data_IF_070442769078
#
_entry.id   IF_070442769078
#
_cell.length_a   1.000
_cell.length_b   1.000
_cell.length_c   1.000
_cell.angle_alpha   90.00
_cell.angle_beta   90.00
_cell.angle_gamma   90.00
#
_symmetry.space_group_name_H-M   'P 1'
#
loop_
_entity.id
_entity.type
_entity.pdbx_description
1 polymer ?
#
# COMPACT_ATOMS: atom_id res chain seq x y z
N UNK A 1 1.47 -17.83 16.00
CA UNK A 1 0.11 -17.42 16.47
C UNK A 1 -0.61 -16.40 14.73
N UNK A 2 -1.17 -16.31 14.81
CA UNK A 2 -2.36 -15.72 13.85
C UNK A 2 -2.36 -14.16 14.28
N UNK A 3 -1.27 -13.15 13.57
CA UNK A 3 -1.60 -11.70 14.23
C UNK A 3 -3.26 -11.19 13.00
N UNK A 4 -3.86 -10.43 13.76
CA UNK A 4 -4.76 -9.55 12.63
C UNK A 4 -4.57 -9.07 11.66
N UNK A 5 -3.00 -9.12 11.15
CA UNK A 5 -2.98 -8.63 9.66
C UNK A 5 -2.55 -9.94 8.58
N UNK A 6 -2.80 -11.39 9.21
CA UNK A 6 -2.90 -11.85 8.26
C UNK A 6 -3.99 -12.15 7.46
N UNK A 7 -4.97 -11.22 7.46
CA UNK A 7 -6.31 -11.26 6.55
C UNK A 7 -6.01 -11.54 5.23
N UNK A 8 -6.88 -11.53 4.18
CA UNK A 8 -7.11 -11.03 3.05
C UNK A 8 -7.97 -9.92 2.59
N UNK A 9 -7.54 -9.30 1.53
CA UNK A 9 -8.63 -8.00 1.46
C UNK A 9 -9.14 -8.76 0.16
N UNK A 10 -10.75 -8.50 0.44
CA UNK A 10 -11.58 -9.22 -0.62
C UNK A 10 -12.29 -7.72 -1.47
N UNK A 11 -12.19 -7.26 -2.89
CA UNK A 11 -12.62 -5.87 -3.07
C UNK A 11 -14.08 -5.90 -3.31
N UNK A 12 -14.98 -4.90 -2.32
CA UNK A 12 -16.64 -4.92 -3.40
C UNK A 12 -16.58 -4.40 -4.84
N UNK A 13 -17.39 -4.57 -5.41
CA UNK A 13 -17.95 -4.05 -6.89
C UNK A 13 -17.99 -2.47 -6.78
N UNK A 14 -18.91 -1.99 -5.88
CA UNK A 14 -18.62 -0.68 -5.56
C UNK A 14 -17.46 0.24 -5.31
N UNK A 15 -16.76 -0.24 -4.61
CA UNK A 15 -14.93 -0.48 -3.97
C UNK A 15 -14.28 0.17 -5.27
N UNK A 16 -13.11 1.23 -4.96
CA UNK A 16 -11.96 1.46 -5.28
C UNK A 16 -10.86 1.33 -4.40
N UNK A 17 -9.85 0.42 -4.65
CA UNK A 17 -8.78 0.03 -4.01
C UNK A 17 -7.52 0.92 -4.66
N UNK A 18 -6.54 1.48 -4.07
CA UNK A 18 -5.09 1.02 -4.38
C UNK A 18 -4.29 0.42 -3.37
N UNK A 19 -3.42 -0.26 -4.19
CA UNK A 19 -1.87 -0.85 -2.99
C UNK A 19 -1.11 0.09 -2.73
N UNK A 20 -0.43 -0.05 -1.79
CA UNK A 20 0.58 0.93 -1.13
C UNK A 20 1.33 -0.18 -0.37
N UNK A 21 2.63 -0.35 -1.18
CA UNK A 21 4.00 -1.02 -0.67
C UNK A 21 5.09 -0.74 -0.17
N UNK A 22 6.28 -1.22 -0.31
CA UNK A 22 7.10 -0.83 -0.01
C UNK A 22 7.53 -0.22 1.80
N UNK A 23 8.56 1.00 1.43
CA UNK A 23 8.64 1.48 2.87
C UNK A 23 7.74 2.16 3.29
N UNK A 24 6.74 1.95 3.84
CA UNK A 24 5.39 2.63 4.08
C UNK A 24 5.44 3.33 5.30
N UNK A 25 6.54 3.18 6.13
CA UNK A 25 6.59 3.78 8.01
C UNK A 25 6.01 5.89 7.58
N UNK A 26 7.02 6.05 7.04
CA UNK A 26 7.50 7.47 7.00
C UNK A 26 6.51 8.40 6.26
N UNK A 27 5.75 7.82 5.12
CA UNK A 27 5.35 8.76 3.98
C UNK A 27 3.68 8.07 4.25
N UNK A 28 3.19 6.69 4.68
CA UNK A 28 1.83 6.32 4.74
C UNK A 28 1.03 7.61 5.18
N UNK A 29 0.61 8.18 6.07
CA UNK A 29 0.42 9.02 6.55
C UNK A 29 -0.22 10.25 5.38
N UNK A 30 1.03 10.70 4.76
CA UNK A 30 0.59 11.82 3.75
C UNK A 30 -0.01 11.34 2.60
N UNK A 31 0.53 10.11 1.94
CA UNK A 31 -0.34 9.78 1.12
C UNK A 31 -1.81 9.05 1.25
N UNK A 32 -1.79 8.44 2.77
CA UNK A 32 -2.95 8.62 3.35
C UNK A 32 -4.39 9.83 3.39
N UNK A 33 -3.71 11.06 3.93
CA UNK A 33 -4.06 12.39 4.05
C UNK A 33 -4.26 12.78 2.07
N UNK A 34 -3.36 12.35 1.63
CA UNK A 34 -3.60 13.25 0.07
C UNK A 34 -5.14 12.34 -0.45
N UNK A 35 -4.66 11.04 -0.74
CA UNK A 35 -5.35 9.72 -1.62
C UNK A 35 -7.25 9.89 -1.11
N UNK A 36 -6.88 10.08 0.47
CA UNK A 36 -8.57 9.46 1.09
C UNK A 36 -9.27 11.25 0.98
N UNK A 37 -8.42 12.49 1.02
CA UNK A 37 -9.00 13.45 0.73
C UNK A 37 -9.28 14.38 -0.42
N UNK A 38 -8.57 13.80 -1.34
CA UNK A 38 -8.74 14.44 -3.02
C UNK A 38 -9.74 14.88 -3.12
N UNK A 39 -11.18 14.03 -2.90
CA UNK A 39 -12.18 14.28 -3.82
C UNK A 39 -13.41 13.61 -2.83
N UNK A 40 -14.48 14.47 -2.18
CA UNK A 40 -15.45 14.56 -1.60
C UNK A 40 -16.43 13.54 -1.75
N UNK A 41 -16.79 13.28 -2.68
CA UNK A 41 -18.16 12.86 -3.57
C UNK A 41 -17.70 11.43 -3.40
N UNK A 42 -16.43 10.81 -3.77
CA UNK A 42 -16.23 9.46 -3.91
C UNK A 42 -15.24 8.91 -2.41
N UNK A 43 -15.65 9.68 -1.29
CA UNK A 43 -14.36 9.47 -0.47
C UNK A 43 -15.11 8.06 0.06
N UNK A 44 -16.48 7.91 0.18
CA UNK A 44 -17.02 6.68 1.09
C UNK A 44 -16.77 5.42 0.59
N UNK A 45 -16.01 5.62 -0.98
CA UNK A 45 -16.18 4.15 -2.32
C UNK A 45 -14.58 4.24 -2.26
N UNK A 46 -13.48 4.75 -1.56
CA UNK A 46 -11.80 4.98 -2.36
C UNK A 46 -11.63 3.96 -0.69
N UNK A 47 -10.77 2.97 -1.11
CA UNK A 47 -10.21 1.94 0.04
C UNK A 47 -8.80 2.27 -0.14
N UNK A 48 -7.72 2.06 0.69
CA UNK A 48 -6.31 1.86 0.48
C UNK A 48 -5.89 0.56 1.69
N UNK A 49 -5.25 -0.25 0.69
CA UNK A 49 -4.81 -1.40 1.17
C UNK A 49 -3.35 -1.13 1.33
N UNK A 50 -2.59 -1.47 2.27
CA UNK A 50 -0.78 -1.44 2.95
C UNK A 50 -0.66 -2.70 2.76
N UNK A 51 0.62 -3.35 2.30
CA UNK A 51 1.34 -4.46 2.18
C UNK A 51 2.67 -4.43 3.03
N UNK A 52 3.12 -4.42 3.92
CA UNK A 52 4.71 -4.35 4.14
C UNK A 52 4.59 -5.94 5.35
N UNK A 53 6.17 -5.98 5.15
CA UNK A 53 6.91 -7.02 5.27
C UNK A 53 6.58 -6.85 7.05
N UNK A 54 6.60 -5.83 7.72
CA UNK A 54 6.62 -5.11 8.90
C UNK A 54 5.33 -5.40 9.56
N UNK A 55 5.02 -5.55 11.17
CA UNK A 55 3.99 -5.00 11.51
C UNK A 55 3.91 -3.20 11.82
N UNK A 56 2.66 -2.43 11.69
CA UNK A 56 2.40 -1.13 11.69
C UNK A 56 3.27 -0.74 13.51
N UNK A 57 4.09 0.52 12.85
CA UNK A 57 5.12 0.67 13.97
C UNK A 57 3.59 1.49 14.99
N UNK A 58 3.98 2.13 16.21
CA UNK A 58 2.89 1.99 17.29
C UNK A 58 2.09 4.27 16.67
N UNK A 59 2.67 4.57 15.69
CA UNK A 59 2.20 5.93 15.15
C UNK A 59 1.17 5.62 14.14
N UNK A 60 1.60 4.49 13.19
CA UNK A 60 0.67 3.98 12.13
C UNK A 60 -0.43 3.00 12.37
N UNK A 61 -0.17 2.89 13.66
CA UNK A 61 -1.14 1.91 14.79
C UNK A 61 -2.50 2.87 14.91
N UNK A 62 -1.80 4.08 15.66
CA UNK A 62 -3.00 5.13 16.08
C UNK A 62 -3.41 5.75 14.75
N UNK A 63 -2.87 5.80 13.77
CA UNK A 63 -3.42 6.38 12.27
C UNK A 63 -4.79 5.56 11.92
N UNK A 64 -4.48 4.20 11.92
CA UNK A 64 -4.85 2.57 11.17
C UNK A 64 -6.44 2.84 12.46
N UNK A 65 -7.07 3.26 13.47
CA UNK A 65 -7.35 3.24 14.33
C UNK A 65 -8.71 4.90 14.72
N UNK A 66 -7.89 5.98 13.78
CA UNK A 66 -8.33 6.73 14.11
C UNK A 66 -9.73 6.79 12.59
N UNK A 67 -11.42 7.20 13.35
CA UNK A 67 -12.38 6.86 12.49
C UNK A 67 -12.65 7.25 10.47
N UNK A 68 -11.68 8.41 10.84
CA UNK A 68 -11.14 8.49 9.31
C UNK A 68 -10.65 7.35 8.44
N UNK A 69 -9.66 6.75 8.95
CA UNK A 69 -9.23 5.32 7.81
C UNK A 69 -9.45 4.15 8.81
N UNK A 70 -9.78 3.61 9.80
CA UNK A 70 -10.33 2.27 10.19
C UNK A 70 -11.04 1.65 9.42
N UNK A 71 -12.01 2.46 8.47
CA UNK A 71 -13.02 1.78 7.44
C UNK A 71 -12.25 1.25 6.13
N UNK A 72 -11.17 2.45 6.20
CA UNK A 72 -10.83 2.65 4.36
C UNK A 72 -9.38 2.21 3.89
N UNK A 73 -8.43 1.88 5.48
CA UNK A 73 -7.44 1.70 5.46
C UNK A 73 -7.12 -0.11 5.58
N UNK A 74 -6.41 -0.77 5.28
CA UNK A 74 -6.25 -2.16 4.69
C UNK A 74 -4.93 -2.67 5.07
N UNK A 75 -4.41 -2.78 6.59
CA UNK A 75 -3.04 -2.89 6.62
C UNK A 75 -3.24 -4.49 6.70
N UNK A 76 -2.06 -5.11 5.42
CA UNK A 76 -1.34 -6.50 5.58
C UNK A 76 -0.17 -7.21 5.96
N UNK A 77 0.07 -7.83 6.71
CA UNK A 77 1.51 -8.42 6.45
C UNK A 77 2.06 -8.98 6.00
N UNK A 78 2.55 -9.00 4.99
CA UNK A 78 3.59 -9.66 3.93
C UNK A 78 3.92 -8.59 2.80
N UNK A 79 5.03 -9.50 1.81
CA UNK A 79 5.86 -9.12 0.76
C UNK A 79 5.46 -9.02 0.02
N UNK A 80 5.74 -7.42 -1.22
CA UNK A 80 5.16 -6.95 -2.74
C UNK A 80 6.42 -8.06 -3.55
N UNK A 81 6.72 -8.55 -2.58
CA UNK A 81 7.86 -9.58 -3.40
C UNK A 81 7.38 -11.29 -3.65
N UNK A 82 6.18 -11.77 -2.91
CA UNK A 82 6.03 -12.81 -2.93
C UNK A 82 4.25 -12.87 -3.82
N UNK A 83 4.20 -12.92 -4.40
CA UNK A 83 2.48 -13.30 -5.56
C UNK A 83 1.41 -13.86 -4.51
N UNK A 84 1.93 -14.78 -3.79
CA UNK A 84 0.52 -15.22 -2.29
C UNK A 84 -0.13 -13.97 -2.35
N UNK A 85 1.11 -12.84 -1.33
CA UNK A 85 1.02 -11.54 -0.15
C UNK A 85 0.20 -10.75 -1.45
N UNK A 86 0.48 -10.35 -2.52
CA UNK A 86 -0.32 -9.49 -3.48
C UNK A 86 -0.96 -9.99 -4.24
N UNK A 87 -1.64 -11.38 -4.09
CA UNK A 87 -3.29 -11.72 -4.33
C UNK A 87 -4.23 -11.37 -3.31
N UNK A 88 -3.29 -11.84 -1.82
CA UNK A 88 -4.26 -11.70 -0.67
C UNK A 88 -4.29 -9.98 -0.72
N UNK A 89 -3.51 -9.25 -0.87
CA UNK A 89 -3.74 -7.87 -1.01
C UNK A 89 -4.74 -7.30 -2.28
N UNK A 90 -5.57 -7.74 -2.58
CA UNK A 90 -6.31 -8.05 -4.32
C UNK A 90 -5.28 -6.86 -5.51
N UNK A 91 -4.21 -7.05 -5.42
CA UNK A 91 -3.22 -6.33 -6.24
C UNK A 91 -4.13 -6.73 -7.52
N UNK A 92 -4.17 -7.71 -8.25
CA UNK A 92 -4.48 -7.74 -9.81
C UNK A 92 -6.02 -6.63 -9.98
N UNK A 93 -6.87 -5.90 -9.43
CA UNK A 93 -7.98 -5.33 -9.28
C UNK A 93 -7.79 -4.00 -8.61
N UNK A 94 -6.33 -3.98 -8.51
CA UNK A 94 -6.11 -2.15 -7.68
C UNK A 94 -6.81 -1.50 -8.88
N UNK A 95 -6.96 0.27 -8.41
CA UNK A 95 -6.96 0.95 -9.79
C UNK A 95 -5.55 1.56 -9.40
N UNK A 96 -4.63 1.44 -9.04
CA UNK A 96 -3.25 1.23 -8.89
C UNK A 96 -2.33 0.71 -7.89
N UNK A 97 -1.52 0.49 -8.14
CA UNK A 97 -0.46 0.62 -7.33
C UNK A 97 0.94 1.57 -6.82
N UNK A 98 0.88 1.90 -5.82
CA UNK A 98 1.82 2.63 -5.47
C UNK A 98 3.10 1.70 -4.29
N UNK A 99 4.58 1.99 -5.02
CA UNK A 99 5.57 1.69 -4.01
C UNK A 99 6.07 2.83 -3.88
N UNK A 100 6.25 3.02 -2.46
CA UNK A 100 7.11 3.28 -1.61
C UNK A 100 8.41 3.68 -1.28
N UNK A 101 9.40 4.57 -1.52
CA UNK A 101 10.73 4.07 -1.54
C UNK A 101 11.03 5.25 -0.52
N UNK A 102 12.51 4.90 0.35
CA UNK A 102 13.19 6.17 1.16
C UNK A 102 14.34 6.89 0.05
N UNK A 103 14.12 8.00 0.16
CA UNK A 103 14.82 8.77 -0.05
C UNK A 103 16.00 9.03 0.83
N UNK A 104 17.01 8.54 0.39
CA UNK A 104 18.48 8.57 1.56
C UNK A 104 19.22 9.22 0.73
N UNK A 105 19.76 10.53 0.76
CA UNK A 105 21.05 11.77 0.33
C UNK A 105 22.13 10.83 0.43
N UNK A 106 21.99 10.01 0.36
CA UNK A 106 23.45 9.16 0.90
C UNK A 106 23.96 7.90 -0.68
N UNK A 107 22.74 7.06 -0.50
CA UNK A 107 23.08 5.68 -1.57
C UNK A 107 22.22 5.57 -2.65
N UNK A 108 22.17 6.14 -3.09
CA UNK A 108 21.10 6.15 -4.48
C UNK A 108 20.69 4.93 -4.85
N UNK A 109 21.99 3.88 -4.90
CA UNK A 109 22.55 2.58 -5.69
C UNK A 109 21.04 1.60 -5.11
N UNK A 110 21.37 1.53 -3.64
CA UNK A 110 20.35 0.06 -3.30
C UNK A 110 19.57 0.33 -3.12
N UNK A 111 18.43 1.64 -2.72
CA UNK A 111 17.66 1.68 -3.00
C UNK A 111 16.57 1.59 -4.55
N UNK A 112 17.13 2.03 -5.14
CA UNK A 112 16.75 2.18 -6.81
C UNK A 112 16.81 0.99 -6.92
N UNK A 113 17.59 -0.26 -6.43
CA UNK A 113 17.31 -1.82 -6.93
C UNK A 113 16.34 -2.28 -5.84
N UNK A 114 16.14 -2.09 -4.71
CA UNK A 114 14.81 -2.37 -4.29
C UNK A 114 13.50 -2.04 -4.62
N UNK A 115 13.41 -0.87 -5.45
CA UNK A 115 12.35 -0.38 -6.02
C UNK A 115 11.78 -0.79 -6.99
N UNK A 116 12.91 -0.95 -8.23
CA UNK A 116 13.24 -1.56 -9.11
C UNK A 116 12.77 -3.14 -9.01
N UNK A 117 12.79 -3.72 -8.18
CA UNK A 117 13.11 -5.35 -7.76
C UNK A 117 11.00 -5.34 -7.53
N UNK A 118 10.57 -4.35 -6.48
CA UNK A 118 9.51 -4.58 -5.88
C UNK A 118 8.45 -4.64 -7.37
N UNK A 119 9.00 -2.79 -7.94
CA UNK A 119 7.81 -2.68 -9.38
C UNK A 119 8.10 -4.06 -10.42
N UNK A 120 9.32 -4.54 -10.40
CA UNK A 120 9.24 -5.77 -11.47
C UNK A 120 8.08 -7.08 -11.09
N UNK A 121 8.22 -7.43 -9.51
CA UNK A 121 7.38 -8.10 -8.68
C UNK A 121 5.76 -7.69 -9.00
N UNK A 122 5.89 -6.66 -9.07
CA UNK A 122 3.62 -5.76 -8.98
C UNK A 122 3.93 -6.22 -10.21
N UNK A 123 4.81 -5.58 -11.28
CA UNK A 123 4.62 -5.41 -12.68
C UNK A 123 4.07 -7.10 -13.33
N UNK A 124 4.93 -8.29 -13.07
CA UNK A 124 4.56 -9.38 -12.95
C UNK A 124 3.33 -9.88 -12.76
N UNK A 125 2.64 -9.57 -11.48
CA UNK A 125 2.11 -10.36 -10.79
C UNK A 125 0.39 -8.85 -11.64
N UNK A 126 0.70 -8.04 -11.65
CA UNK A 126 -0.65 -7.08 -12.34
C UNK A 126 -0.38 -6.47 -13.51
N UNK A 127 -0.70 -7.35 -14.59
CA UNK A 127 -0.47 -6.83 -15.76
C UNK A 127 -1.52 -6.13 -16.25
N UNK A 128 -2.62 -5.52 -15.61
CA UNK A 128 -4.02 -5.02 -16.08
C UNK A 128 -4.22 -3.74 -15.51
N UNK A 129 -3.26 -3.38 -14.40
CA UNK A 129 -3.37 -1.88 -13.14
C UNK A 129 -2.12 -1.34 -13.32
N UNK A 130 -2.16 0.35 -13.98
CA UNK A 130 -1.24 1.11 -13.79
C UNK A 130 -0.35 1.14 -12.32
N UNK A 131 0.85 1.14 -12.61
CA UNK A 131 1.85 0.97 -11.61
C UNK A 131 2.45 2.28 -11.77
N UNK A 132 2.63 3.61 -10.33
CA UNK A 132 3.18 4.66 -10.31
C UNK A 132 4.04 4.24 -9.02
N UNK A 133 5.08 4.93 -9.56
CA UNK A 133 6.12 5.57 -8.30
C UNK A 133 6.21 6.58 -7.59
N UNK A 134 5.74 6.75 -6.26
CA UNK A 134 5.35 8.07 -5.44
C UNK A 134 6.94 8.04 -5.05
N UNK A 135 7.28 9.01 -5.51
CA UNK A 135 8.63 9.53 -4.70
C UNK A 135 8.38 10.70 -3.45
N UNK A 136 8.31 10.23 -2.14
CA UNK A 136 8.51 11.18 -0.98
C UNK A 136 9.75 12.78 -1.22
N UNK A 137 8.61 13.90 -1.37
CA UNK A 137 9.64 15.01 -0.84
C UNK A 137 9.53 15.66 0.69
#
# INVERSE_FOLDING_TARGET
MQTAFDKKYEPDKSTQHVLLCGEVENGALLFLHNWLHKDEERRTRRKVVILAPTLPSNDLRRVLLHPDYEERVIYLQGSAMVAADLQRAAAPTAEYCFVMVKKHSGTLDQNDTAANLITCSVRKNNRHAPLRQSFQN
#
